data_IF_478565697158
#
_entry.id   IF_478565697158
#
_cell.length_a   1.000
_cell.length_b   1.000
_cell.length_c   1.000
_cell.angle_alpha   90.00
_cell.angle_beta   90.00
_cell.angle_gamma   90.00
#
_symmetry.space_group_name_H-M   'P 1'
#
loop_
_entity.id
_entity.type
_entity.pdbx_description
1 polymer ?
#
# COMPACT_ATOMS: atom_id res chain seq x y z
N UNK A 1 15.71 11.96 -14.58
CA UNK A 1 15.17 10.71 -15.49
C UNK A 1 15.41 9.63 -14.59
N UNK A 2 15.33 7.67 -15.48
CA UNK A 2 15.44 6.96 -14.89
C UNK A 2 16.89 6.45 -14.52
N UNK A 3 17.56 6.71 -15.77
CA UNK A 3 19.37 6.60 -15.58
C UNK A 3 19.70 7.29 -14.16
N UNK A 4 19.37 8.38 -14.07
CA UNK A 4 19.76 9.36 -12.79
C UNK A 4 19.68 8.68 -11.57
N UNK A 5 18.45 7.75 -11.82
CA UNK A 5 17.41 7.59 -10.31
C UNK A 5 18.08 5.83 -9.93
N UNK A 6 18.39 5.09 -11.27
CA UNK A 6 19.27 3.80 -11.03
C UNK A 6 21.13 4.03 -10.54
N UNK A 7 21.45 5.29 -11.59
CA UNK A 7 22.57 5.74 -10.73
C UNK A 7 23.00 6.10 -9.33
N UNK A 8 21.92 6.78 -8.66
CA UNK A 8 21.75 7.25 -7.70
C UNK A 8 21.47 6.63 -6.16
N UNK A 9 21.01 5.57 -6.80
CA UNK A 9 19.93 4.67 -6.03
C UNK A 9 21.79 3.48 -5.74
N UNK A 10 22.35 3.58 -6.62
CA UNK A 10 23.55 2.15 -6.94
C UNK A 10 23.09 1.15 -7.47
N UNK A 11 22.28 1.13 -8.23
CA UNK A 11 21.68 -0.05 -9.29
C UNK A 11 21.67 -0.01 -10.76
N UNK A 12 21.04 -0.68 -11.21
CA UNK A 12 21.20 -0.74 -12.88
C UNK A 12 19.90 -0.13 -13.14
N UNK A 13 19.55 0.40 -14.36
CA UNK A 13 18.55 0.88 -14.81
C UNK A 13 17.72 -0.37 -14.97
N UNK A 14 17.36 -1.51 -15.27
CA UNK A 14 17.02 -2.26 -15.74
C UNK A 14 16.11 -2.61 -14.13
N UNK A 15 17.00 -2.94 -12.61
CA UNK A 15 16.08 -2.95 -11.86
C UNK A 15 15.14 -2.00 -11.07
N UNK A 16 16.27 -0.56 -11.92
CA UNK A 16 15.01 0.75 -11.42
C UNK A 16 13.83 0.40 -12.15
N UNK A 17 13.43 -0.07 -13.06
CA UNK A 17 12.62 -0.05 -14.12
C UNK A 17 11.67 -1.51 -13.58
N UNK A 18 11.94 -2.31 -13.40
CA UNK A 18 11.54 -3.04 -12.16
C UNK A 18 10.22 -2.90 -11.37
N UNK A 19 11.37 -2.10 -10.36
CA UNK A 19 10.93 -1.41 -9.27
C UNK A 19 9.42 -0.27 -9.56
N UNK A 20 9.52 0.59 -10.35
CA UNK A 20 8.82 1.39 -10.85
C UNK A 20 7.51 0.93 -11.38
N UNK A 21 7.87 -0.75 -12.21
CA UNK A 21 6.21 -1.00 -12.69
C UNK A 21 6.05 -1.90 -11.79
N UNK A 22 6.09 -2.54 -10.53
CA UNK A 22 6.27 -3.50 -9.91
C UNK A 22 5.58 -2.55 -8.36
N UNK A 23 5.30 -0.98 -8.68
CA UNK A 23 4.44 0.07 -8.08
C UNK A 23 3.03 0.26 -8.65
N UNK A 24 3.51 -0.21 -9.95
CA UNK A 24 1.90 0.01 -10.88
C UNK A 24 2.27 1.43 -11.65
N UNK A 25 3.08 1.84 -11.39
CA UNK A 25 3.24 3.11 -12.45
C UNK A 25 3.11 3.08 -14.01
N UNK A 26 2.95 3.77 -14.52
CA UNK A 26 3.66 3.05 -16.09
C UNK A 26 5.01 4.06 -16.53
N UNK A 27 5.54 3.07 -17.50
CA UNK A 27 6.78 2.97 -18.10
C UNK A 27 6.67 4.77 -18.34
N UNK A 28 7.76 5.20 -18.06
CA UNK A 28 8.61 6.61 -17.95
C UNK A 28 9.47 6.56 -19.17
N UNK A 29 9.91 7.76 -20.22
CA UNK A 29 10.66 7.63 -21.27
C UNK A 29 12.10 7.86 -20.80
N UNK A 30 13.16 7.26 -21.78
CA UNK A 30 14.46 7.49 -20.79
C UNK A 30 14.77 8.78 -20.39
N UNK A 31 14.17 9.83 -21.22
CA UNK A 31 14.83 11.59 -20.97
C UNK A 31 13.73 12.26 -20.19
N UNK A 32 12.81 11.34 -19.86
CA UNK A 32 11.37 11.69 -19.11
C UNK A 32 12.05 12.50 -17.78
N UNK A 33 12.26 13.86 -17.15
CA UNK A 33 12.39 14.02 -15.76
C UNK A 33 10.93 13.91 -14.78
N UNK A 34 11.45 13.05 -13.94
CA UNK A 34 9.84 12.51 -13.14
C UNK A 34 10.45 12.29 -11.56
N UNK A 35 11.18 11.70 -11.23
CA UNK A 35 11.75 11.12 -10.41
C UNK A 35 12.11 12.62 -9.33
N UNK A 36 11.91 12.21 -8.29
CA UNK A 36 12.13 13.25 -6.90
C UNK A 36 13.01 12.14 -5.81
N UNK A 37 13.92 13.45 -5.25
CA UNK A 37 14.86 12.60 -4.12
C UNK A 37 14.69 11.62 -3.31
N UNK A 38 12.61 11.74 -3.12
CA UNK A 38 11.98 10.43 -2.59
C UNK A 38 12.20 8.71 -3.56
N UNK A 39 12.00 9.42 -4.14
CA UNK A 39 12.00 7.92 -5.09
C UNK A 39 13.54 7.26 -5.36
N UNK A 40 14.61 8.13 -5.03
CA UNK A 40 15.73 7.65 -4.80
C UNK A 40 15.83 6.57 -3.72
N UNK A 41 15.57 7.56 -2.25
CA UNK A 41 15.24 7.07 -1.62
C UNK A 41 15.01 5.59 -1.16
N UNK A 42 13.36 5.66 -2.21
CA UNK A 42 12.60 4.63 -1.60
C UNK A 42 13.57 3.73 -2.76
N UNK A 43 14.15 3.46 -3.70
CA UNK A 43 14.96 1.86 -4.36
C UNK A 43 15.85 1.98 -3.72
N UNK A 44 16.71 2.66 -2.94
CA UNK A 44 17.98 3.05 -2.44
C UNK A 44 17.53 1.55 -0.84
N UNK A 45 16.24 2.14 0.05
CA UNK A 45 15.75 0.61 0.55
C UNK A 45 15.40 -0.19 -0.21
N UNK A 46 14.70 -0.54 -1.64
CA UNK A 46 14.86 -1.72 -2.41
C UNK A 46 15.55 -2.60 -2.10
N UNK A 47 16.82 -1.50 -2.65
CA UNK A 47 18.18 -2.29 -3.11
C UNK A 47 18.64 -2.91 -2.12
N UNK A 48 18.90 -2.20 -0.72
CA UNK A 48 19.34 -2.78 0.54
C UNK A 48 18.52 -3.75 1.06
N UNK A 49 17.43 -4.13 0.67
CA UNK A 49 16.49 -5.34 1.12
C UNK A 49 17.24 -6.49 0.05
N UNK A 50 17.71 -6.49 -1.11
CA UNK A 50 18.28 -7.16 -2.31
C UNK A 50 19.79 -7.32 -2.12
N UNK A 51 20.24 -7.22 -0.66
CA UNK A 51 22.06 -7.05 -0.47
C UNK A 51 22.53 -8.50 0.80
N UNK A 52 22.77 -9.35 -0.37
CA UNK A 52 22.62 -10.76 0.29
C UNK A 52 23.94 -11.02 1.79
N UNK A 53 24.58 -9.97 2.37
CA UNK A 53 25.04 -9.59 2.79
C UNK A 53 24.39 -9.18 4.35
N UNK A 54 23.05 -8.96 4.01
CA UNK A 54 22.36 -8.25 5.28
C UNK A 54 21.53 -9.39 6.06
N UNK A 55 21.38 -9.28 6.89
CA UNK A 55 20.53 -10.58 7.59
C UNK A 55 18.87 -10.28 7.40
N UNK A 56 18.43 -9.12 6.76
CA UNK A 56 17.24 -8.83 6.15
C UNK A 56 17.06 -9.33 4.65
N UNK A 57 17.61 -9.77 4.03
CA UNK A 57 18.04 -9.68 3.01
C UNK A 57 16.87 -10.44 1.90
N UNK A 58 16.32 -10.43 0.78
CA UNK A 58 15.17 -10.87 0.39
C UNK A 58 15.53 -11.34 -0.89
N UNK A 59 14.94 -12.76 -1.89
CA UNK A 59 15.17 -13.14 -2.91
C UNK A 59 14.53 -11.83 -3.73
N UNK A 60 14.76 -11.10 -4.90
CA UNK A 60 14.27 -10.32 -5.48
C UNK A 60 12.80 -10.50 -6.11
N UNK A 61 12.55 -12.12 -6.20
CA UNK A 61 10.69 -12.10 -7.05
C UNK A 61 9.83 -11.89 -5.55
N UNK A 62 10.97 -12.18 -4.39
CA UNK A 62 10.02 -11.88 -2.93
C UNK A 62 9.53 -10.18 -2.70
N UNK A 63 10.67 -9.50 -3.14
CA UNK A 63 10.86 -8.00 -3.14
C UNK A 63 9.71 -7.45 -4.11
N UNK A 64 9.71 -7.93 -5.30
CA UNK A 64 8.86 -7.67 -6.06
C UNK A 64 7.76 -8.29 -5.80
N UNK A 65 7.05 -9.21 -5.10
CA UNK A 65 6.01 -9.12 -4.63
C UNK A 65 5.59 -8.77 -3.53
N UNK A 66 6.38 -8.01 -2.59
CA UNK A 66 6.07 -6.77 -1.26
C UNK A 66 5.48 -5.90 -2.23
N UNK A 67 6.27 -5.33 -3.13
CA UNK A 67 6.23 -4.04 -3.50
C UNK A 67 4.72 -3.92 -4.39
N UNK A 68 4.28 -5.13 -5.19
CA UNK A 68 3.05 -5.55 -6.06
C UNK A 68 2.06 -5.21 -5.22
N UNK A 69 2.20 -6.26 -3.61
CA UNK A 69 1.22 -6.03 -2.61
C UNK A 69 0.83 -4.63 -1.91
N UNK A 70 1.86 -3.73 -1.34
CA UNK A 70 1.84 -2.74 -0.83
C UNK A 70 1.51 -1.81 -1.85
N UNK A 71 1.81 -1.52 -3.32
CA UNK A 71 0.94 -0.83 -4.75
C UNK A 71 -0.34 -0.43 -4.74
N UNK A 72 -0.87 -1.96 -4.53
CA UNK A 72 -2.16 -2.41 -5.04
C UNK A 72 -2.96 -1.73 -3.71
N UNK A 73 -2.46 -2.17 -2.77
CA UNK A 73 -3.26 -1.63 -1.56
C UNK A 73 -3.23 -0.38 -1.14
N UNK A 74 -2.12 0.47 -1.14
CA UNK A 74 -2.17 1.87 -1.12
C UNK A 74 -2.95 2.51 -2.54
N UNK A 75 -2.98 2.04 -3.46
CA UNK A 75 -3.82 3.00 -4.81
C UNK A 75 -5.64 2.64 -4.47
N UNK A 76 -5.40 2.22 -3.91
CA UNK A 76 -7.20 1.61 -3.49
C UNK A 76 -7.53 2.59 -2.05
N UNK A 77 -6.19 2.58 -0.80
CA UNK A 77 -6.35 3.56 -0.01
C UNK A 77 -6.39 5.00 -0.27
N UNK A 78 -5.70 5.61 -0.91
CA UNK A 78 -5.52 6.69 -1.33
C UNK A 78 -6.63 7.38 -2.38
N UNK A 79 -7.46 6.54 -3.18
CA UNK A 79 -8.68 6.69 -3.71
C UNK A 79 -9.56 6.69 -2.79
N UNK A 80 -9.54 5.85 -1.92
CA UNK A 80 -10.61 6.10 -0.82
C UNK A 80 -10.68 7.31 0.23
N UNK A 81 -9.70 7.72 0.76
CA UNK A 81 -9.09 8.74 1.58
C UNK A 81 -9.32 9.77 1.01
N UNK A 82 -9.29 10.27 -0.25
CA UNK A 82 -9.40 11.24 -1.29
C UNK A 82 -10.75 11.47 -1.78
N UNK A 83 -11.27 10.61 -1.74
CA UNK A 83 -13.12 10.59 -2.00
C UNK A 83 -13.39 10.72 -0.54
N UNK A 84 -13.22 10.01 0.57
CA UNK A 84 -13.81 10.71 1.57
C UNK A 84 -13.04 12.58 2.23
N UNK A 85 -12.22 12.65 1.72
CA UNK A 85 -12.14 14.27 2.10
C UNK A 85 -12.77 14.84 1.09
N UNK A 86 -13.18 14.73 -0.33
CA UNK A 86 -14.35 15.36 -0.88
C UNK A 86 -15.21 16.01 -0.58
N UNK A 87 -15.93 14.28 -0.06
CA UNK A 87 -17.23 14.36 0.50
C UNK A 87 -17.51 15.24 1.86
N UNK A 88 -16.60 14.98 2.67
CA UNK A 88 -16.49 15.86 3.94
C UNK A 88 -16.55 17.40 3.63
N UNK A 89 -15.14 17.53 2.22
CA UNK A 89 -15.25 19.43 1.96
C UNK A 89 -16.92 19.59 1.33
N UNK A 90 -17.66 18.98 0.71
CA UNK A 90 -18.70 18.71 -0.10
C UNK A 90 -20.48 18.96 0.56
N UNK A 91 -19.94 18.16 1.39
CA UNK A 91 -21.04 18.35 2.99
C UNK A 91 -21.04 19.65 3.79
N UNK A 92 -19.61 19.90 4.24
CA UNK A 92 -19.36 20.51 5.46
C UNK A 92 -19.54 22.16 4.50
N UNK A 93 -18.92 22.67 3.21
CA UNK A 93 -19.14 23.65 2.57
C UNK A 93 -20.01 24.11 2.04
N UNK A 94 -21.21 23.07 1.86
CA UNK A 94 -22.15 23.07 0.58
C UNK A 94 -21.72 23.07 -0.67
N UNK A 95 -20.63 22.81 -1.59
CA UNK A 95 -19.92 22.94 -2.79
C UNK A 95 -20.71 21.67 -3.38
N UNK A 96 -20.93 21.90 -4.88
CA UNK A 96 -21.08 20.50 -5.79
C UNK A 96 -19.03 19.78 -5.73
N UNK A 97 -19.28 18.67 -6.38
CA UNK A 97 -18.33 17.98 -6.61
C UNK A 97 -16.95 18.31 -7.21
N UNK A 98 -17.81 19.23 -8.18
CA UNK A 98 -15.98 19.68 -9.05
C UNK A 98 -15.33 20.89 -8.08
N UNK A 99 -16.27 21.52 -7.20
CA UNK A 99 -15.83 22.65 -6.67
C UNK A 99 -15.17 21.98 -5.04
N UNK A 100 -15.32 20.89 -4.63
CA UNK A 100 -15.05 20.25 -3.32
C UNK A 100 -13.87 19.63 -4.24
N UNK A 101 -13.76 18.60 -5.06
CA UNK A 101 -12.17 18.72 -5.72
C UNK A 101 -10.93 19.63 -5.61
N UNK A 102 -11.55 21.14 -6.34
CA UNK A 102 -10.76 22.00 -6.54
C UNK A 102 -10.10 22.57 -4.84
N UNK A 103 -10.98 22.53 -4.06
CA UNK A 103 -10.55 22.78 -2.82
C UNK A 103 -9.64 21.95 -2.03
N UNK A 104 -10.35 19.94 -2.89
CA UNK A 104 -8.98 19.40 -2.01
C UNK A 104 -7.83 19.50 -2.47
N UNK A 105 -7.88 19.42 -4.08
CA UNK A 105 -6.11 20.02 -4.44
C UNK A 105 -5.74 21.15 -3.73
N UNK A 106 -5.91 22.37 -3.73
CA UNK A 106 -5.56 23.03 -2.67
C UNK A 106 -4.94 22.97 -1.24
N UNK A 107 -5.82 22.34 -0.52
CA UNK A 107 -5.56 22.22 0.47
C UNK A 107 -4.58 20.25 1.05
N UNK A 108 -4.46 19.75 -0.20
CA UNK A 108 -4.23 18.18 0.27
C UNK A 108 -2.74 18.17 0.70
N UNK A 109 -1.66 18.65 0.29
CA UNK A 109 -0.80 18.60 1.28
C UNK A 109 -0.27 18.50 2.57
N UNK A 110 -1.43 19.37 3.10
CA UNK A 110 -1.08 19.19 5.07
C UNK A 110 -2.00 18.05 5.30
N UNK A 111 -2.91 17.29 4.74
CA UNK A 111 -3.53 16.19 4.91
C UNK A 111 -2.40 15.26 4.29
N UNK A 112 -2.22 14.81 3.24
CA UNK A 112 -1.01 14.11 3.12
C UNK A 112 0.32 13.57 4.04
N UNK A 113 0.88 14.51 4.45
CA UNK A 113 1.91 14.78 5.63
C UNK A 113 1.06 13.84 6.65
N UNK A 114 -0.48 14.41 7.02
CA UNK A 114 -0.68 13.57 8.50
C UNK A 114 -1.18 12.34 8.28
N UNK A 115 -1.65 11.68 6.87
CA UNK A 115 -2.04 10.86 6.84
C UNK A 115 -1.11 9.83 6.79
N UNK A 116 -0.05 10.11 6.27
CA UNK A 116 1.33 9.27 5.68
C UNK A 116 1.91 8.98 7.46
N UNK A 117 2.15 9.99 8.39
CA UNK A 117 2.88 9.21 9.53
C UNK A 117 1.48 8.60 10.44
N UNK A 118 0.36 8.66 10.39
CA UNK A 118 -0.95 8.23 10.58
C UNK A 118 -1.29 6.46 10.48
N UNK A 119 -0.81 6.30 8.97
CA UNK A 119 -0.50 5.00 8.28
C UNK A 119 0.79 4.52 8.43
N UNK A 120 1.74 4.90 8.74
CA UNK A 120 3.39 4.26 9.27
C UNK A 120 2.63 4.26 10.47
N UNK A 121 1.77 5.01 11.37
CA UNK A 121 1.97 4.24 12.80
C UNK A 121 0.85 3.10 12.93
N UNK A 122 -0.49 3.33 12.39
CA UNK A 122 -1.25 2.09 11.88
C UNK A 122 -0.40 0.67 11.36
N UNK A 123 0.56 0.67 10.24
CA UNK A 123 1.15 -0.48 9.69
C UNK A 123 1.76 -1.14 10.61
N UNK A 124 2.78 -0.65 11.60
CA UNK A 124 3.57 -0.92 12.68
C UNK A 124 3.04 -1.48 14.00
N UNK A 125 1.56 -0.84 14.16
CA UNK A 125 0.37 -1.77 15.05
C UNK A 125 0.15 -2.88 14.64
N UNK A 126 -0.54 -3.29 13.63
CA UNK A 126 -0.81 -4.39 12.58
C UNK A 126 0.46 -5.06 12.79
N UNK A 127 1.51 -4.66 12.23
CA UNK A 127 2.66 -5.70 12.07
C UNK A 127 3.12 -6.13 13.58
N UNK A 128 3.07 -5.60 14.48
CA UNK A 128 3.59 -5.97 16.17
C UNK A 128 2.38 -7.24 16.53
N UNK A 129 0.92 -6.88 16.53
CA UNK A 129 -0.09 -7.86 16.70
C UNK A 129 0.06 -8.94 16.25
N UNK A 130 0.73 -8.85 14.29
CA UNK A 130 0.69 -10.10 13.90
C UNK A 130 1.43 -11.20 14.64
N UNK A 131 2.69 -9.99 14.69
CA UNK A 131 4.18 -11.12 15.25
C UNK A 131 4.08 -11.51 16.56
N UNK A 132 3.20 -10.76 17.39
CA UNK A 132 3.02 -11.62 18.92
C UNK A 132 1.76 -12.29 18.63
N UNK A 133 1.10 -12.95 17.97
CA UNK A 133 0.27 -13.42 17.51
C UNK A 133 0.97 -15.31 17.11
N UNK A 134 1.63 -14.45 15.73
CA UNK A 134 2.81 -16.06 15.49
C UNK A 134 3.34 -16.16 16.48
N UNK A 135 4.48 -15.28 17.39
CA UNK A 135 5.07 -15.65 18.27
C UNK A 135 4.25 -16.42 19.56
N UNK A 136 2.87 -16.54 19.77
CA UNK A 136 2.12 -17.14 20.79
C UNK A 136 1.79 -18.66 20.57
N UNK A 137 1.64 -18.52 19.30
CA UNK A 137 1.46 -19.75 18.19
C UNK A 137 2.66 -20.69 18.27
N UNK A 138 3.69 -20.60 17.68
CA UNK A 138 5.27 -20.84 17.79
C UNK A 138 5.58 -21.21 19.42
N UNK A 139 5.34 -20.32 20.34
CA UNK A 139 5.63 -20.73 21.43
C UNK A 139 4.73 -21.68 21.84
N UNK A 140 3.58 -21.48 22.11
CA UNK A 140 2.56 -22.89 21.92
C UNK A 140 2.57 -24.70 21.30
N UNK A 141 3.49 -23.91 20.61
CA UNK A 141 3.30 -25.41 19.74
C UNK A 141 5.22 -26.11 20.00
N UNK A 142 6.07 -25.58 20.10
CA UNK A 142 7.25 -25.60 21.05
C UNK A 142 7.13 -26.70 22.46
N UNK A 143 6.08 -27.24 22.54
CA UNK A 143 5.48 -27.81 23.76
C UNK A 143 5.82 -29.38 23.75
N UNK A 144 6.39 -30.41 24.53
CA UNK A 144 5.99 -31.37 24.14
C UNK A 144 4.81 -31.75 23.83
N UNK A 145 3.79 -31.10 24.38
CA UNK A 145 2.24 -32.02 24.22
C UNK A 145 1.77 -31.42 23.10
N UNK A 146 2.11 -30.47 22.13
CA UNK A 146 1.96 -30.35 20.37
C UNK A 146 1.87 -31.64 20.05
N UNK A 147 1.23 -32.46 19.69
CA UNK A 147 0.79 -33.66 18.74
C UNK A 147 1.59 -33.18 17.55
N UNK A 148 2.12 -33.97 16.37
CA UNK A 148 2.64 -33.78 15.28
C UNK A 148 2.12 -33.22 14.12
N UNK A 149 0.61 -32.68 14.23
CA UNK A 149 0.12 -31.72 13.42
C UNK A 149 0.88 -30.63 13.34
N UNK A 150 2.10 -30.24 12.78
CA UNK A 150 3.18 -29.36 13.08
C UNK A 150 2.65 -28.01 12.16
N UNK A 151 1.35 -28.27 10.95
CA UNK A 151 0.70 -27.76 10.05
C UNK A 151 -0.82 -27.73 10.24
N UNK A 152 -1.76 -26.75 9.64
CA UNK A 152 -1.14 -24.83 9.00
C UNK A 152 -1.51 -24.40 9.86
N UNK A 153 -1.47 -22.89 10.06
CA UNK A 153 -2.03 -21.69 10.29
C UNK A 153 -3.53 -21.97 9.66
N UNK A 154 -4.50 -22.14 11.07
CA UNK A 154 -5.64 -22.34 10.39
C UNK A 154 -6.43 -21.01 9.98
N UNK A 155 -7.33 -20.89 8.46
CA UNK A 155 -7.46 -19.68 8.47
C UNK A 155 -8.64 -19.75 8.01
N UNK A 156 -9.53 -18.82 8.62
CA UNK A 156 -11.52 -19.44 8.18
C UNK A 156 -11.17 -18.13 7.03
N UNK A 157 -11.74 -18.49 5.55
CA UNK A 157 -11.84 -17.55 4.64
C UNK A 157 -13.44 -17.46 4.36
N UNK A 158 -14.06 -16.29 4.54
CA UNK A 158 -15.45 -15.99 4.17
C UNK A 158 -15.54 -15.18 3.39
N UNK A 159 -16.69 -15.78 2.12
CA UNK A 159 -17.23 -14.61 1.23
C UNK A 159 -18.83 -14.27 1.68
N UNK A 160 -18.76 -13.21 1.23
CA UNK A 160 -20.08 -12.55 1.18
C UNK A 160 -20.42 -11.30 0.25
N UNK A 161 -21.57 -11.71 -0.46
CA UNK A 161 -22.00 -11.47 -1.30
C UNK A 161 -23.52 -10.59 -1.10
N UNK A 162 -23.75 -9.69 -2.06
CA UNK A 162 -25.29 -9.22 -2.03
C UNK A 162 -26.04 -9.69 -2.78
N UNK A 163 -26.54 -10.16 -2.13
CA UNK A 163 -27.50 -10.61 -3.76
C UNK A 163 -28.79 -9.80 -4.27
N UNK A 164 -28.35 -9.43 -5.59
CA UNK A 164 -29.04 -8.50 -6.52
C UNK A 164 -28.67 -7.18 -6.12
N UNK A 165 -27.52 -7.17 -6.06
CA UNK A 165 -26.48 -5.89 -5.28
C UNK A 165 -26.93 -4.60 -7.04
N UNK A 166 -26.62 -5.88 -8.08
CA UNK A 166 -27.01 -4.65 -9.28
C UNK A 166 -28.46 -3.67 -9.34
N UNK A 167 -29.25 -4.57 -9.29
CA UNK A 167 -31.10 -4.23 -8.85
C UNK A 167 -30.82 -2.87 -7.66
N UNK A 168 -30.11 -3.23 -6.69
CA UNK A 168 -30.69 -2.57 -5.54
C UNK A 168 -29.64 -1.39 -5.76
N UNK A 169 -28.27 -1.08 -6.66
CA UNK A 169 -27.51 -0.11 -6.05
C UNK A 169 -27.86 1.16 -7.17
N UNK A 170 -28.84 0.55 -8.05
CA UNK A 170 -29.59 1.32 -9.33
C UNK A 170 -30.74 2.42 -8.77
N UNK A 171 -31.25 1.41 -7.28
CA UNK A 171 -32.13 2.41 -6.91
C UNK A 171 -31.65 3.48 -5.80
N UNK A 172 -30.25 3.56 -5.13
CA UNK A 172 -29.30 4.12 -4.23
C UNK A 172 -28.78 5.37 -4.60
N UNK A 173 -28.84 6.40 -3.66
CA UNK A 173 -27.99 7.66 -3.44
C UNK A 173 -26.66 7.35 -3.80
N UNK A 174 -25.42 8.00 -3.99
CA UNK A 174 -23.87 7.77 -4.01
C UNK A 174 -23.64 7.65 -2.85
N UNK A 175 -24.59 8.54 -1.61
CA UNK A 175 -24.05 8.70 -0.13
C UNK A 175 -24.27 7.16 0.31
N UNK A 176 -25.76 6.55 -0.04
CA UNK A 176 -25.66 4.77 0.52
C UNK A 176 -25.28 4.14 -0.15
N UNK A 177 -24.45 4.24 -1.16
CA UNK A 177 -23.43 3.28 -1.51
C UNK A 177 -22.03 3.05 -1.48
N UNK A 178 -21.78 3.89 -0.50
CA UNK A 178 -20.14 4.26 0.37
C UNK A 178 -20.28 4.44 1.68
N UNK A 179 -21.33 3.91 2.06
CA UNK A 179 -21.87 2.81 3.98
C UNK A 179 -21.52 1.44 3.28
#
# INVERSE_FOLDING_TARGET
TLTELAQRAGTSVEVAQKFWRAMGFADVQPDEVRFTDQDVAALQDTVALLDETSDSSLASASVLELLRAQSYTMDRLVLWELETFVTDLSERLGLDDTAARLVALDRIDGLVELLSRQLTYVWRRHMAAILGRTDAEVSTRGREDAGPDLYPLIRSLGFVDIVSFTQRAQGMSKAALTH
#
